data_IF_804265864818
#
_entry.id   IF_804265864818
#
_cell.length_a   1.000
_cell.length_b   1.000
_cell.length_c   1.000
_cell.angle_alpha   90.00
_cell.angle_beta   90.00
_cell.angle_gamma   90.00
#
_symmetry.space_group_name_H-M   'P 1'
#
loop_
_entity.id
_entity.type
_entity.pdbx_description
1 polymer ?
#
# COMPACT_ATOMS: atom_id res chain seq x y z
N UNK A 1 19.25 -3.23 -4.22
CA UNK A 1 18.30 -3.81 -5.09
C UNK A 1 18.24 -5.00 -4.92
N UNK A 2 16.67 -5.78 -4.14
CA UNK A 2 16.85 -7.04 -3.80
C UNK A 2 16.40 -7.88 -5.00
N UNK A 3 17.31 -9.34 -4.64
CA UNK A 3 17.32 -9.99 -5.60
C UNK A 3 15.84 -11.15 -5.57
N UNK A 4 16.03 -11.38 -6.63
CA UNK A 4 14.60 -12.67 -6.75
C UNK A 4 14.92 -13.54 -5.42
N UNK A 5 15.85 -14.48 -5.25
CA UNK A 5 15.42 -15.40 -4.06
C UNK A 5 14.92 -14.74 -2.53
N UNK A 6 15.60 -13.69 -2.32
CA UNK A 6 15.01 -12.45 -1.19
C UNK A 6 14.06 -12.45 -1.26
N UNK A 7 13.15 -11.81 -2.71
CA UNK A 7 11.80 -11.41 -2.91
C UNK A 7 10.66 -12.73 -2.31
N UNK A 8 10.98 -14.19 -2.78
CA UNK A 8 10.60 -15.09 -2.46
C UNK A 8 10.79 -15.38 -1.18
N UNK A 9 11.84 -15.50 -0.62
CA UNK A 9 11.58 -15.85 0.88
C UNK A 9 11.02 -14.63 1.71
N UNK A 10 11.00 -13.60 1.27
CA UNK A 10 10.41 -12.06 1.74
C UNK A 10 8.47 -12.77 1.62
N UNK A 11 8.37 -13.20 0.64
CA UNK A 11 6.97 -13.38 -0.11
C UNK A 11 6.36 -15.12 1.27
N UNK A 12 7.48 -15.73 1.36
CA UNK A 12 7.01 -16.98 1.91
C UNK A 12 6.45 -16.63 3.37
N UNK A 13 7.95 -16.26 3.88
CA UNK A 13 7.43 -15.35 5.19
C UNK A 13 6.38 -14.38 5.69
N UNK A 14 6.13 -13.30 4.58
CA UNK A 14 4.82 -12.78 4.70
C UNK A 14 3.49 -14.16 4.79
N UNK A 15 3.72 -14.70 3.67
CA UNK A 15 2.26 -15.96 3.83
C UNK A 15 2.27 -16.72 4.94
N UNK A 16 3.76 -16.64 5.36
CA UNK A 16 2.94 -17.23 6.84
C UNK A 16 2.40 -16.95 8.09
N UNK A 17 1.18 -17.33 8.32
CA UNK A 17 0.08 -16.93 9.46
C UNK A 17 0.97 -16.26 10.93
N UNK A 18 2.02 -16.57 11.00
CA UNK A 18 2.91 -16.58 12.02
C UNK A 18 3.47 -15.15 12.26
N UNK A 19 3.61 -14.08 10.93
CA UNK A 19 4.79 -12.96 11.31
C UNK A 19 4.14 -11.83 11.41
N UNK A 20 4.51 -11.38 12.57
CA UNK A 20 4.65 -9.94 12.51
C UNK A 20 4.89 -8.72 11.27
N UNK A 21 4.72 -7.91 11.01
CA UNK A 21 5.26 -7.21 9.97
C UNK A 21 6.51 -6.40 10.25
N UNK A 22 6.45 -6.00 11.61
CA UNK A 22 8.24 -5.76 12.41
C UNK A 22 9.14 -6.78 12.09
N UNK A 23 9.11 -7.88 12.13
CA UNK A 23 9.61 -8.91 12.66
C UNK A 23 10.38 -8.90 10.96
N UNK A 24 9.32 -9.18 9.75
CA UNK A 24 9.46 -9.17 8.42
C UNK A 24 10.66 -7.89 8.04
N UNK A 25 10.11 -7.02 8.42
CA UNK A 25 11.08 -5.38 8.45
C UNK A 25 12.55 -5.72 8.77
N UNK A 26 12.92 -5.97 9.91
CA UNK A 26 13.76 -6.40 10.68
C UNK A 26 14.42 -7.66 10.10
N UNK A 27 13.89 -8.39 9.57
CA UNK A 27 15.11 -9.55 9.23
C UNK A 27 15.19 -9.39 7.87
N UNK A 28 14.60 -9.13 7.31
CA UNK A 28 14.82 -8.20 5.93
C UNK A 28 16.31 -6.85 5.91
N UNK A 29 16.45 -6.33 6.82
CA UNK A 29 16.92 -5.22 7.14
C UNK A 29 18.57 -5.84 7.41
N UNK A 30 18.75 -7.07 8.14
CA UNK A 30 19.95 -7.48 8.38
C UNK A 30 20.67 -8.16 7.39
N UNK A 31 19.61 -8.29 6.25
CA UNK A 31 20.31 -8.90 4.95
C UNK A 31 20.54 -8.00 4.59
N UNK A 32 19.68 -7.01 4.05
CA UNK A 32 19.79 -5.90 2.74
C UNK A 32 19.11 -4.54 3.63
N UNK A 33 20.17 -3.45 4.01
CA UNK A 33 19.57 -2.27 4.50
C UNK A 33 18.38 -1.50 3.56
N UNK A 34 16.97 -1.65 3.89
CA UNK A 34 15.88 -1.20 3.01
C UNK A 34 15.41 -0.17 3.49
N UNK A 35 14.93 0.87 3.34
CA UNK A 35 13.90 1.92 3.82
C UNK A 35 12.64 1.02 3.85
N UNK A 36 11.81 1.71 4.46
CA UNK A 36 10.11 1.02 5.37
C UNK A 36 9.63 1.21 3.90
N UNK A 37 9.28 2.76 3.27
CA UNK A 37 9.32 2.48 2.10
C UNK A 37 9.25 1.53 1.16
N UNK A 38 10.39 0.92 0.67
CA UNK A 38 10.88 -0.01 0.25
C UNK A 38 9.82 -1.09 0.81
N UNK A 39 10.13 -1.57 1.80
CA UNK A 39 9.54 -2.79 2.33
C UNK A 39 7.84 -2.94 1.88
N UNK A 40 7.76 -1.68 2.33
CA UNK A 40 5.93 -1.77 2.09
C UNK A 40 5.57 -1.72 1.03
N UNK A 41 6.18 -0.94 -0.22
CA UNK A 41 5.95 -1.64 -1.93
C UNK A 41 6.27 -2.94 -2.07
N UNK A 42 7.18 -3.52 -1.14
CA UNK A 42 7.49 -5.51 -1.84
C UNK A 42 6.26 -5.60 -0.86
N UNK A 43 5.90 -5.89 -0.12
CA UNK A 43 4.66 -6.05 0.61
C UNK A 43 3.19 -5.76 -0.15
N UNK A 44 3.05 -4.65 -0.95
CA UNK A 44 1.71 -4.47 -1.36
C UNK A 44 1.96 -5.01 -3.02
N UNK A 45 3.56 -5.39 -3.55
CA UNK A 45 3.37 -6.06 -4.71
C UNK A 45 2.85 -7.65 -4.48
N UNK A 46 3.29 -8.12 -3.10
CA UNK A 46 3.06 -9.83 -2.81
C UNK A 46 1.65 -9.63 -2.60
N UNK A 47 1.02 -8.96 -1.94
CA UNK A 47 -0.31 -8.56 -1.87
C UNK A 47 -1.15 -8.80 -3.41
N UNK A 48 -0.77 -7.95 -4.25
CA UNK A 48 -1.53 -7.86 -5.80
C UNK A 48 -1.51 -8.97 -6.44
N UNK A 49 0.24 -9.63 -5.97
CA UNK A 49 -0.04 -10.69 -6.86
C UNK A 49 -1.02 -12.24 -6.31
N UNK A 50 -1.01 -12.16 -4.90
CA UNK A 50 -2.34 -12.72 -3.58
C UNK A 50 -3.63 -12.22 -4.44
N UNK A 51 -3.75 -11.50 -5.32
CA UNK A 51 -5.60 -11.28 -5.28
C UNK A 51 -5.54 -10.18 -4.32
N UNK A 52 -5.51 -9.58 -3.11
CA UNK A 52 -5.20 -9.23 -1.77
C UNK A 52 -5.06 -7.72 -2.23
N UNK A 53 -5.93 -6.59 -1.50
CA UNK A 53 -6.02 -5.14 -1.48
C UNK A 53 -4.44 -5.09 -1.12
N UNK A 54 -4.26 -3.84 -1.42
CA UNK A 54 -2.86 -3.16 -0.73
C UNK A 54 -3.02 -3.26 0.40
N UNK A 55 -1.73 -2.97 1.29
CA UNK A 55 -1.51 -2.84 2.69
C UNK A 55 -1.65 -1.33 2.85
N UNK A 56 -0.56 -0.92 2.02
CA UNK A 56 0.02 0.57 1.86
C UNK A 56 -0.22 1.11 0.75
N UNK A 57 -1.83 1.61 0.63
CA UNK A 57 -1.90 3.16 0.01
C UNK A 57 -1.57 3.97 -0.31
N UNK A 58 -0.53 4.56 -0.51
CA UNK A 58 -0.40 6.14 -0.40
C UNK A 58 -1.96 6.96 -0.78
N UNK A 59 -2.26 7.44 0.51
CA UNK A 59 -3.91 7.97 0.29
C UNK A 59 -3.27 9.19 -0.47
N UNK A 60 -3.92 8.50 -2.19
CA UNK A 60 -4.22 9.63 -2.95
C UNK A 60 -5.27 10.52 -2.78
N UNK A 61 -5.28 11.50 -2.11
CA UNK A 61 -6.14 12.58 -1.74
C UNK A 61 -7.40 11.86 -3.17
N UNK A 62 -8.64 11.06 -3.06
CA UNK A 62 -9.59 11.65 -3.30
C UNK A 62 -9.41 12.91 -4.07
N UNK A 63 -9.23 13.07 -5.35
CA UNK A 63 -9.88 14.25 -6.05
C UNK A 63 -10.73 13.71 -6.21
N UNK A 64 -12.46 13.93 -5.35
CA UNK A 64 -13.31 14.53 -5.42
C UNK A 64 -13.44 15.43 -6.34
N UNK A 65 -13.78 14.76 -7.62
CA UNK A 65 -14.49 15.69 -9.04
C UNK A 65 -15.96 15.97 -8.04
N UNK A 66 -15.54 17.27 -7.22
CA UNK A 66 -16.35 18.33 -7.27
C UNK A 66 -17.30 18.75 -8.41
N UNK A 67 -18.06 17.94 -9.05
CA UNK A 67 -18.46 18.51 -10.10
C UNK A 67 -19.52 19.88 -9.44
N UNK A 68 -19.08 21.31 -9.62
CA UNK A 68 -19.85 22.41 -8.84
C UNK A 68 -20.94 22.69 -10.60
N UNK A 69 -22.10 21.78 -10.82
CA UNK A 69 -23.27 22.30 -10.92
C UNK A 69 -23.89 23.29 -9.94
N UNK A 70 -23.42 24.53 -9.46
CA UNK A 70 -24.32 25.70 -8.90
C UNK A 70 -25.48 25.74 -10.44
N UNK A 71 -26.29 25.16 -9.89
CA UNK A 71 -27.55 25.13 -10.73
C UNK A 71 -28.48 26.40 -9.77
N UNK A 72 -28.69 27.39 -10.36
CA UNK A 72 -29.13 28.69 -10.02
C UNK A 72 -30.35 28.58 -9.42
N UNK A 73 -31.34 28.19 -8.12
CA UNK A 73 -32.92 28.86 -7.58
C UNK A 73 -33.02 30.51 -7.26
N UNK A 74 -33.65 30.50 -8.66
CA UNK A 74 -33.76 31.88 -7.89
C UNK A 74 -34.50 32.29 -6.83
N UNK A 75 -34.25 32.04 -5.47
CA UNK A 75 -35.25 32.81 -4.43
C UNK A 75 -35.50 34.00 -4.63
N UNK A 76 -36.84 34.44 -4.96
CA UNK A 76 -37.48 35.73 -4.71
C UNK A 76 -38.67 35.41 -4.40
N UNK A 77 -39.33 35.94 -3.54
CA UNK A 77 -40.64 35.83 -2.68
C UNK A 77 -40.81 36.87 -3.08
N UNK A 78 -42.25 37.16 -3.30
CA UNK A 78 -42.80 38.39 -3.18
C UNK A 78 -44.43 38.25 -3.15
#
# INVERSE_FOLDING_TARGET
MINKTQYETLKENYLSKNRNMHSLYVELNKEIAVSKQVFFKLINQIRQEEGLNEFYTKKEKRKSNIITHLDKSPKCYN
#
